data_IF_293236252469
#
_entry.id   IF_293236252469
#
_cell.length_a   1.000
_cell.length_b   1.000
_cell.length_c   1.000
_cell.angle_alpha   90.00
_cell.angle_beta   90.00
_cell.angle_gamma   90.00
#
_symmetry.space_group_name_H-M   'P 1'
#
loop_
_entity.id
_entity.type
_entity.pdbx_description
1 polymer ?
#
# COMPACT_ATOMS: atom_id res chain seq x y z
N UNK A 1 -14.21 -25.23 -14.24
CA UNK A 1 -15.08 -24.10 -13.73
C UNK A 1 -15.03 -22.71 -14.76
N UNK A 2 -15.79 -22.62 -15.28
CA UNK A 2 -14.94 -21.17 -16.03
C UNK A 2 -14.45 -20.09 -15.00
N UNK A 3 -14.56 -19.66 -14.90
CA UNK A 3 -13.48 -18.45 -13.75
C UNK A 3 -14.21 -17.11 -14.03
N UNK A 4 -15.12 -16.81 -14.38
CA UNK A 4 -15.81 -15.32 -14.27
C UNK A 4 -14.59 -14.58 -14.17
N UNK A 5 -14.67 -13.63 -15.46
CA UNK A 5 -13.54 -12.02 -15.87
C UNK A 5 -13.51 -11.65 -14.49
N UNK A 6 -12.28 -10.97 -14.26
CA UNK A 6 -12.13 -10.25 -13.61
C UNK A 6 -12.92 -8.67 -13.81
N UNK A 7 -13.37 -8.08 -14.94
CA UNK A 7 -14.08 -7.11 -15.48
C UNK A 7 -15.51 -7.52 -15.04
N UNK A 8 -16.30 -8.48 -15.17
CA UNK A 8 -17.64 -9.41 -15.01
C UNK A 8 -17.47 -9.27 -13.14
N UNK A 9 -16.62 -9.80 -12.66
CA UNK A 9 -16.63 -9.89 -10.86
C UNK A 9 -16.64 -8.18 -10.54
N UNK A 10 -16.03 -7.51 -10.92
CA UNK A 10 -15.81 -5.69 -10.68
C UNK A 10 -17.55 -5.31 -10.85
N UNK A 11 -17.91 -5.27 -12.30
CA UNK A 11 -19.23 -5.23 -12.35
C UNK A 11 -20.71 -5.60 -11.19
N UNK A 12 -20.33 -6.98 -11.32
CA UNK A 12 -21.57 -7.62 -10.46
C UNK A 12 -20.74 -7.11 -8.84
N UNK A 13 -19.50 -7.01 -8.45
CA UNK A 13 -19.50 -6.14 -7.19
C UNK A 13 -19.89 -5.09 -6.77
N UNK A 14 -19.99 -3.66 -8.10
CA UNK A 14 -20.46 -2.62 -8.44
C UNK A 14 -22.16 -2.68 -7.46
N UNK A 15 -22.86 -3.38 -8.27
CA UNK A 15 -23.75 -3.47 -8.56
C UNK A 15 -24.39 -4.08 -7.03
N UNK A 16 -23.90 -4.67 -6.25
CA UNK A 16 -24.27 -5.53 -5.11
C UNK A 16 -24.02 -4.42 -3.63
N UNK A 17 -23.25 -3.92 -3.95
CA UNK A 17 -22.30 -3.37 -2.60
C UNK A 17 -23.37 -1.95 -2.02
N UNK A 18 -23.75 -1.42 -2.85
CA UNK A 18 -25.07 -0.68 -2.02
C UNK A 18 -25.70 -1.13 -1.28
N UNK A 19 -26.38 -2.37 -1.90
CA UNK A 19 -27.95 -3.24 -1.47
C UNK A 19 -26.58 -3.50 -0.13
N UNK A 20 -25.58 -4.36 -0.19
CA UNK A 20 -25.09 -4.64 1.25
C UNK A 20 -24.39 -3.88 1.81
N UNK A 21 -24.36 -3.07 1.73
CA UNK A 21 -23.83 -1.46 3.04
C UNK A 21 -25.51 -1.55 3.80
N UNK A 22 -26.09 -1.07 2.69
CA UNK A 22 -27.59 -0.92 3.25
C UNK A 22 -28.67 -2.33 4.24
N UNK A 23 -28.29 -3.26 4.17
CA UNK A 23 -28.79 -4.45 4.17
C UNK A 23 -28.70 -4.76 5.75
N UNK A 24 -29.54 -4.93 6.57
CA UNK A 24 -29.48 -5.57 8.05
C UNK A 24 -28.34 -6.41 8.32
N UNK A 25 -28.01 -7.24 9.22
CA UNK A 25 -27.30 -8.04 9.87
C UNK A 25 -27.43 -9.24 9.08
N UNK A 26 -29.13 -9.95 8.94
CA UNK A 26 -29.35 -10.78 8.40
C UNK A 26 -29.18 -11.23 7.01
N UNK A 27 -29.68 -10.01 6.44
CA UNK A 27 -29.56 -9.57 4.94
C UNK A 27 -27.88 -9.48 4.86
N UNK A 28 -27.32 -8.61 5.26
CA UNK A 28 -25.90 -9.00 4.77
C UNK A 28 -25.40 -10.19 4.71
N UNK A 29 -25.57 -11.47 5.80
CA UNK A 29 -24.87 -12.77 5.81
C UNK A 29 -25.70 -13.44 4.84
N UNK A 30 -27.10 -13.28 4.15
CA UNK A 30 -27.48 -14.09 2.67
C UNK A 30 -26.48 -13.61 1.69
N UNK A 31 -26.69 -11.92 1.63
CA UNK A 31 -26.39 -11.05 0.20
C UNK A 31 -24.85 -11.73 0.45
N UNK A 32 -23.85 -11.73 1.24
CA UNK A 32 -22.24 -12.27 1.57
C UNK A 32 -22.29 -14.11 0.79
N UNK A 33 -23.24 -14.37 1.48
CA UNK A 33 -23.38 -15.89 0.89
C UNK A 33 -23.56 -15.86 -0.65
N UNK A 34 -24.69 -15.46 -1.17
CA UNK A 34 -24.89 -15.52 -2.57
C UNK A 34 -24.03 -15.08 -3.28
N UNK A 35 -23.09 -14.11 -2.78
CA UNK A 35 -21.93 -13.11 -3.33
C UNK A 35 -21.12 -14.27 -3.84
N UNK A 36 -20.40 -14.88 -2.44
CA UNK A 36 -19.46 -16.10 -2.79
C UNK A 36 -19.82 -17.40 -3.95
N UNK A 37 -20.92 -17.37 -3.79
CA UNK A 37 -21.06 -18.95 -4.23
C UNK A 37 -21.14 -18.43 -6.04
N UNK A 38 -21.59 -16.86 -6.59
CA UNK A 38 -21.13 -16.58 -7.82
C UNK A 38 -19.86 -16.17 -7.88
N UNK A 39 -19.05 -15.43 -7.16
CA UNK A 39 -17.83 -15.03 -7.35
C UNK A 39 -16.60 -16.47 -7.25
N UNK A 40 -16.64 -17.35 -6.47
CA UNK A 40 -15.80 -18.13 -6.31
C UNK A 40 -14.79 -17.46 -5.06
N UNK A 41 -15.32 -15.79 -4.60
CA UNK A 41 -14.74 -15.65 -3.29
C UNK A 41 -14.38 -16.03 -2.09
N UNK A 42 -13.52 -16.48 -1.65
CA UNK A 42 -13.64 -16.84 -0.04
C UNK A 42 -13.99 -15.45 0.90
N UNK A 43 -14.55 -15.78 1.75
CA UNK A 43 -15.42 -14.90 2.74
C UNK A 43 -14.74 -13.87 2.97
N UNK A 44 -13.80 -13.99 3.49
CA UNK A 44 -13.05 -12.65 4.33
C UNK A 44 -12.52 -11.60 2.80
N UNK A 45 -12.03 -12.31 1.52
CA UNK A 45 -12.12 -11.27 0.92
C UNK A 45 -12.98 -10.73 0.13
N UNK A 46 -14.28 -11.20 -0.21
CA UNK A 46 -15.46 -10.72 -0.76
C UNK A 46 -16.04 -9.48 0.26
N UNK A 47 -16.01 -9.97 2.10
CA UNK A 47 -15.62 -8.83 2.63
C UNK A 47 -15.60 -7.37 2.69
N UNK A 48 -14.02 -7.82 2.19
CA UNK A 48 -13.29 -7.08 2.14
C UNK A 48 -13.37 -5.84 0.60
N UNK A 49 -13.88 -6.64 -0.48
CA UNK A 49 -14.28 -6.32 -1.35
C UNK A 49 -15.47 -5.32 -1.34
N UNK A 50 -16.36 -6.07 -0.67
CA UNK A 50 -17.66 -5.01 -0.35
C UNK A 50 -17.32 -3.85 0.10
N UNK A 51 -16.32 -4.04 1.38
CA UNK A 51 -16.34 -2.84 2.46
C UNK A 51 -14.96 -1.63 1.84
N UNK A 52 -14.54 -1.92 0.67
CA UNK A 52 -13.53 -1.27 -0.01
C UNK A 52 -14.45 0.46 -0.33
N UNK A 53 -14.46 1.42 0.20
CA UNK A 53 -14.22 2.43 -0.07
C UNK A 53 -13.93 2.84 -1.02
N UNK A 54 -13.77 3.65 -1.98
CA UNK A 54 -13.21 4.49 -2.84
C UNK A 54 -12.11 5.19 -2.36
N UNK A 55 -10.95 4.89 -1.28
CA UNK A 55 -10.36 5.53 -0.83
C UNK A 55 -9.66 6.26 -2.04
N UNK A 56 -10.03 7.81 -1.89
CA UNK A 56 -9.02 8.69 -2.72
C UNK A 56 -7.95 8.42 -1.97
N UNK A 57 -6.83 8.88 -3.14
CA UNK A 57 -5.39 8.01 -2.72
C UNK A 57 -5.19 8.87 -1.74
N UNK A 58 -4.93 8.73 -0.74
CA UNK A 58 -4.75 9.78 0.35
C UNK A 58 -3.08 10.43 0.18
N UNK A 59 -3.37 11.90 -0.31
CA UNK A 59 -2.42 12.62 -1.12
C UNK A 59 -1.02 12.22 -0.22
N UNK A 60 -0.15 11.55 -0.97
CA UNK A 60 0.56 10.42 0.01
C UNK A 60 1.39 11.04 1.18
N UNK A 61 1.41 10.78 2.05
CA UNK A 61 1.80 11.48 3.33
C UNK A 61 3.35 12.04 2.91
N UNK A 62 3.80 12.57 2.20
CA UNK A 62 4.96 13.52 1.53
C UNK A 62 5.69 13.46 2.96
N UNK A 63 6.75 12.64 3.41
CA UNK A 63 7.31 12.91 4.33
C UNK A 63 8.28 14.37 4.30
N UNK A 64 7.73 15.28 5.22
CA UNK A 64 8.40 16.25 4.88
C UNK A 64 9.90 15.62 4.99
N UNK A 65 10.84 16.64 4.15
CA UNK A 65 12.32 16.36 4.03
C UNK A 65 12.94 17.29 5.35
N UNK A 66 13.19 16.40 6.05
CA UNK A 66 13.93 16.95 7.55
C UNK A 66 15.29 16.82 6.60
N UNK A 67 16.25 16.83 5.72
CA UNK A 67 17.33 16.83 5.20
C UNK A 67 17.57 18.01 3.73
N UNK A 68 17.92 19.50 4.28
CA UNK A 68 18.03 20.04 2.98
C UNK A 68 19.07 19.18 1.67
N UNK A 69 19.55 20.16 0.68
CA UNK A 69 20.25 19.80 -0.28
C UNK A 69 21.69 19.87 0.31
N UNK A 70 22.03 20.62 1.33
CA UNK A 70 23.29 20.85 1.69
C UNK A 70 23.79 19.44 2.29
N UNK A 71 22.93 18.87 3.41
CA UNK A 71 23.38 17.64 4.06
C UNK A 71 23.64 16.60 2.76
N UNK A 72 22.34 16.60 1.68
CA UNK A 72 22.73 15.49 0.56
C UNK A 72 24.31 15.26 -0.26
N UNK A 73 24.43 16.80 -0.02
CA UNK A 73 25.55 17.09 -1.18
C UNK A 73 26.72 16.24 -0.03
N UNK A 74 26.78 16.74 1.21
CA UNK A 74 28.09 16.28 1.80
C UNK A 74 27.89 14.69 2.37
N UNK A 75 26.72 13.85 2.14
CA UNK A 75 26.47 12.90 1.95
C UNK A 75 26.91 12.41 0.66
N UNK A 76 26.59 12.60 -0.52
CA UNK A 76 27.52 12.00 -1.71
C UNK A 76 28.73 12.20 -1.38
N UNK A 77 29.64 13.16 -1.23
CA UNK A 77 30.97 13.63 -1.21
C UNK A 77 31.54 12.39 -0.15
N UNK A 78 30.56 12.16 0.99
CA UNK A 78 31.60 10.96 1.86
C UNK A 78 30.89 9.45 1.41
N UNK A 79 29.84 9.39 0.87
CA UNK A 79 29.37 8.47 -0.11
C UNK A 79 30.73 7.68 -0.90
N UNK A 80 31.15 8.88 -1.72
CA UNK A 80 32.11 8.31 -2.61
C UNK A 80 33.54 8.28 -2.28
N UNK A 81 33.77 9.16 -1.09
CA UNK A 81 35.41 8.25 -0.20
C UNK A 81 34.86 7.09 0.01
N UNK A 82 33.86 6.66 0.41
CA UNK A 82 34.11 5.59 1.26
C UNK A 82 33.37 4.22 0.13
N UNK A 83 34.23 4.46 -0.92
CA UNK A 83 34.23 3.47 -2.39
C UNK A 83 32.24 2.75 -2.10
N UNK A 84 31.55 3.77 -1.83
CA UNK A 84 30.15 3.78 -2.10
C UNK A 84 29.48 2.63 -1.08
N UNK A 85 29.87 2.68 -0.33
CA UNK A 85 29.09 1.91 0.67
C UNK A 85 27.75 1.98 1.15
N UNK A 86 26.92 0.91 1.07
CA UNK A 86 25.62 0.60 1.83
C UNK A 86 24.85 1.69 2.93
N UNK A 87 24.13 2.32 3.00
CA UNK A 87 23.85 3.29 3.94
C UNK A 87 23.89 2.57 5.43
N UNK A 88 23.58 1.15 5.60
CA UNK A 88 23.57 0.47 7.09
C UNK A 88 25.44 0.73 7.38
N UNK A 89 26.08 0.28 6.08
CA UNK A 89 27.92 0.21 6.59
C UNK A 89 28.21 1.53 7.13
N UNK A 90 27.57 2.78 5.84
CA UNK A 90 28.37 4.02 5.92
C UNK A 90 28.04 4.84 7.80
N UNK A 91 26.83 4.60 7.93
CA UNK A 91 26.35 5.41 9.17
C UNK A 91 27.14 5.71 10.54
N UNK A 92 27.84 4.08 10.76
CA UNK A 92 28.98 3.47 11.32
C UNK A 92 30.40 4.46 11.69
N UNK A 93 30.70 4.96 10.35
CA UNK A 93 31.98 5.30 9.62
C UNK A 93 31.51 6.49 9.23
N UNK A 94 30.51 6.96 9.44
CA UNK A 94 30.66 8.73 9.52
C UNK A 94 30.77 9.79 10.40
N UNK A 95 31.11 9.07 11.67
CA UNK A 95 31.93 10.02 12.33
C UNK A 95 33.44 9.63 12.38
N UNK A 96 33.76 8.56 12.18
CA UNK A 96 35.22 8.69 11.58
C UNK A 96 36.10 9.17 10.27
N UNK A 97 34.77 9.50 9.14
CA UNK A 97 35.48 9.77 7.81
C UNK A 97 35.44 11.41 8.07
N UNK A 98 34.05 11.70 8.79
CA UNK A 98 33.84 13.49 8.61
C UNK A 98 34.63 13.77 9.17
N UNK A 99 36.03 13.62 10.06
CA UNK A 99 37.21 14.73 10.75
C UNK A 99 38.48 14.87 9.06
N UNK A 100 38.23 13.67 8.37
CA UNK A 100 38.98 13.28 7.94
C UNK A 100 38.67 14.16 6.52
N UNK A 101 37.94 15.03 6.54
CA UNK A 101 37.32 15.48 5.04
C UNK A 101 37.04 17.52 5.67
N UNK A 102 37.51 17.65 6.52
CA UNK A 102 37.97 18.89 7.32
C UNK A 102 39.16 19.58 7.11
#
# INVERSE_FOLDING_TARGET
>A
MAGLSMATRSELTAAIVERYRAACRDDKRRILDEFVAVTGYHRKHAIRVMNRREQRPSAGKSHSRCYGSDVREALIVLWEASERLCSKRLKPLIPVLLPALE
#
